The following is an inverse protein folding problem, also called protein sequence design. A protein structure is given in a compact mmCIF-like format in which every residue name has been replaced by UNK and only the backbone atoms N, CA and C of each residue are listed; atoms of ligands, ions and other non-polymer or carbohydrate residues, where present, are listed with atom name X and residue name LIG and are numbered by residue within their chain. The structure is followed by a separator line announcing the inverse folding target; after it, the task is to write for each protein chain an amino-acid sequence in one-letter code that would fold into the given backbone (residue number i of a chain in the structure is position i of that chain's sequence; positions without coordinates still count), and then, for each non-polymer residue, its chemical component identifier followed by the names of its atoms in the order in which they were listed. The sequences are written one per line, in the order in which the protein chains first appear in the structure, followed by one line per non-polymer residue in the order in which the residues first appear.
data_IF_041055166148
#
_entry.id   IF_041055166148
#
_cell.length_a   1.000
_cell.length_b   1.000
_cell.length_c   1.000
_cell.angle_alpha   90.00
_cell.angle_beta   90.00
_cell.angle_gamma   90.00
#
_symmetry.space_group_name_H-M   'P 1'
#
loop_
_entity.id
_entity.type
_entity.pdbx_description
1 polymer ?
#
# COMPACT_ATOMS: atom_id res chain seq x y z
N UNK A 1 1.65 -28.22 -28.31
CA UNK A 1 -0.01 -27.92 -28.53
C UNK A 1 -0.23 -27.09 -27.98
N UNK A 2 -0.64 -25.61 -29.64
CA UNK A 2 -0.54 -24.36 -29.23
C UNK A 2 -2.25 -24.49 -29.05
N UNK A 3 -2.81 -23.78 -28.58
CA UNK A 3 -4.10 -23.35 -28.55
C UNK A 3 -4.07 -21.91 -29.34
N UNK A 4 -4.35 -21.90 -30.43
CA UNK A 4 -5.09 -20.73 -31.45
C UNK A 4 -6.07 -20.04 -30.64
N UNK A 5 -6.36 -19.06 -29.99
CA UNK A 5 -7.16 -17.99 -30.06
C UNK A 5 -7.93 -17.60 -30.89
N UNK A 6 -9.23 -17.83 -31.48
CA UNK A 6 -9.57 -17.33 -32.74
C UNK A 6 -9.51 -15.48 -32.69
N UNK A 7 -9.55 -14.78 -33.93
CA UNK A 7 -9.20 -13.18 -33.54
C UNK A 7 -10.75 -12.39 -33.93
N UNK A 8 -11.84 -12.86 -33.07
CA UNK A 8 -12.73 -11.94 -33.11
C UNK A 8 -13.19 -11.18 -31.87
N UNK A 9 -12.40 -9.93 -31.54
CA UNK A 9 -12.79 -9.39 -30.58
C UNK A 9 -13.29 -7.78 -31.40
N UNK A 10 -14.76 -7.91 -31.60
CA UNK A 10 -15.04 -6.44 -32.21
C UNK A 10 -14.90 -5.28 -30.92
N UNK A 11 -14.40 -4.40 -31.48
CA UNK A 11 -14.33 -3.29 -30.22
C UNK A 11 -15.50 -2.75 -29.40
N UNK A 12 -15.85 -2.93 -28.51
CA UNK A 12 -16.70 -2.60 -27.42
C UNK A 12 -17.39 -1.36 -27.87
N UNK A 13 -18.65 -1.19 -28.45
CA UNK A 13 -18.99 -0.10 -28.59
C UNK A 13 -19.18 1.41 -27.59
N UNK A 14 -18.84 2.22 -28.68
CA UNK A 14 -18.79 3.49 -27.32
C UNK A 14 -20.16 3.85 -27.10
N UNK A 15 -20.54 3.58 -25.66
CA UNK A 15 -21.47 4.38 -24.95
C UNK A 15 -21.57 5.54 -24.23
N UNK A 16 -21.06 6.18 -25.85
CA UNK A 16 -21.75 8.07 -25.54
C UNK A 16 -20.74 8.75 -24.69
N UNK A 17 -19.42 8.48 -24.72
CA UNK A 17 -18.40 9.16 -24.11
C UNK A 17 -17.50 10.51 -24.89
N UNK A 18 -16.54 11.17 -24.24
CA UNK A 18 -16.01 11.59 -25.43
C UNK A 18 -15.20 11.27 -25.96
N UNK A 19 -15.15 11.58 -27.04
CA UNK A 19 -14.17 10.49 -27.95
C UNK A 19 -12.85 10.15 -27.78
N UNK A 20 -12.48 8.79 -27.81
CA UNK A 20 -10.98 8.24 -27.24
C UNK A 20 -10.16 9.22 -27.86
N UNK A 21 -8.95 9.59 -27.13
CA UNK A 21 -8.01 10.03 -27.71
C UNK A 21 -6.88 9.36 -28.05
N UNK A 22 -6.91 8.55 -28.60
CA UNK A 22 -6.58 8.04 -30.00
C UNK A 22 -7.20 7.04 -30.45
N UNK A 23 -6.95 7.68 -31.89
CA UNK A 23 -7.46 6.97 -32.96
C UNK A 23 -6.75 5.89 -33.33
N UNK A 24 -7.88 4.88 -34.04
CA UNK A 24 -6.84 3.76 -34.76
C UNK A 24 -5.61 3.80 -35.25
N UNK A 25 -5.19 4.80 -36.09
CA UNK A 25 -4.01 4.63 -36.81
C UNK A 25 -2.89 5.04 -35.33
N UNK A 26 -3.09 5.40 -34.67
CA UNK A 26 -1.99 6.10 -33.32
C UNK A 26 -1.77 4.70 -32.24
N UNK A 27 -3.10 3.60 -32.72
CA UNK A 27 -2.87 2.45 -31.72
C UNK A 27 -2.10 1.42 -32.74
N UNK A 28 -2.04 1.17 -34.45
CA UNK A 28 -1.20 0.69 -34.72
C UNK A 28 0.02 1.15 -34.59
N UNK A 29 0.54 2.12 -34.69
CA UNK A 29 2.07 2.73 -34.35
C UNK A 29 2.48 2.40 -32.85
N UNK A 30 1.66 1.95 -32.04
CA UNK A 30 2.10 1.72 -30.71
C UNK A 30 1.97 0.21 -30.75
N UNK A 31 1.56 -0.64 -31.65
CA UNK A 31 1.75 -2.08 -31.65
C UNK A 31 2.87 -2.26 -32.17
N UNK A 32 3.38 -1.89 -32.91
CA UNK A 32 4.78 -1.61 -33.86
C UNK A 32 5.68 -1.26 -33.52
N UNK A 33 5.86 -0.21 -32.16
CA UNK A 33 6.94 0.39 -31.40
C UNK A 33 6.94 -0.86 -30.28
N UNK A 34 5.54 -1.69 -29.66
CA UNK A 34 5.70 -2.87 -28.81
C UNK A 34 6.30 -4.36 -29.11
N UNK A 35 6.21 -4.24 -30.72
CA UNK A 35 6.91 -5.18 -31.43
C UNK A 35 8.58 -5.06 -31.77
N UNK A 36 8.73 -4.07 -31.69
CA UNK A 36 9.98 -3.88 -31.99
C UNK A 36 10.82 -3.56 -30.59
N UNK A 37 10.03 -3.36 -29.14
CA UNK A 37 10.45 -2.63 -28.21
C UNK A 37 9.85 -3.61 -27.69
N UNK A 38 9.48 -4.67 -27.15
CA UNK A 38 8.75 -5.74 -26.21
C UNK A 38 9.38 -5.35 -24.48
N UNK A 39 10.35 -5.00 -24.20
CA UNK A 39 10.93 -4.43 -22.97
C UNK A 39 10.49 -3.26 -22.87
N UNK A 40 9.45 -2.05 -23.58
CA UNK A 40 9.90 -0.72 -23.55
C UNK A 40 8.96 -0.34 -22.60
N UNK A 41 9.40 1.10 -21.61
CA UNK A 41 8.16 1.31 -20.37
C UNK A 41 6.98 2.06 -20.99
N UNK A 42 6.01 2.35 -20.53
CA UNK A 42 4.61 2.64 -20.70
C UNK A 42 5.46 4.42 -21.60
N UNK A 43 6.22 4.90 -20.62
CA UNK A 43 6.67 6.26 -20.76
C UNK A 43 7.17 6.31 -22.01
N UNK A 44 8.35 5.26 -22.14
CA UNK A 44 8.69 5.32 -23.94
C UNK A 44 8.54 4.90 -25.08
N UNK A 45 7.06 4.35 -24.55
CA UNK A 45 6.40 3.97 -25.84
C UNK A 45 5.55 5.53 -25.65
N UNK A 46 5.19 5.75 -24.75
CA UNK A 46 4.32 7.51 -24.72
C UNK A 46 5.21 8.59 -25.75
N UNK A 47 6.56 8.56 -25.53
CA UNK A 47 7.79 9.17 -26.08
C UNK A 47 8.07 9.06 -27.29
N UNK A 48 7.72 8.17 -27.72
CA UNK A 48 7.87 7.04 -29.10
C UNK A 48 6.42 7.72 -29.88
N UNK A 49 5.46 7.70 -29.47
CA UNK A 49 4.18 7.40 -30.11
C UNK A 49 4.21 9.50 -30.26
N UNK A 50 4.75 10.37 -30.16
CA UNK A 50 5.12 11.59 -29.39
C UNK A 50 6.10 11.42 -30.78
N UNK A 51 7.23 11.21 -31.09
CA UNK A 51 8.28 11.38 -32.39
C UNK A 51 7.48 10.72 -33.64
N UNK A 52 7.08 9.42 -33.47
CA UNK A 52 6.31 9.18 -34.99
C UNK A 52 4.95 9.73 -35.01
N UNK A 53 4.10 10.19 -34.54
CA UNK A 53 2.82 10.78 -34.66
C UNK A 53 2.46 12.03 -34.08
N UNK A 54 3.61 12.78 -33.44
CA UNK A 54 2.60 13.88 -33.06
C UNK A 54 2.02 14.38 -31.67
N UNK A 55 1.44 12.57 -31.49
CA UNK A 55 0.33 12.98 -30.61
C UNK A 55 1.19 12.85 -28.81
N UNK A 56 0.90 13.84 -28.07
CA UNK A 56 1.57 13.86 -26.60
C UNK A 56 0.30 13.09 -25.85
N UNK A 57 0.41 12.17 -25.00
CA UNK A 57 -0.55 11.49 -24.58
C UNK A 57 0.75 10.82 -22.87
N UNK A 58 -0.38 11.24 -21.80
CA UNK A 58 0.16 10.49 -20.82
C UNK A 58 0.37 8.91 -21.01
N UNK A 59 0.81 8.53 -19.71
CA UNK A 59 1.03 6.82 -19.34
C UNK A 59 -0.30 5.48 -19.31
N UNK A 60 -1.05 6.69 -18.31
CA UNK A 60 -2.57 5.97 -18.41
C UNK A 60 -3.18 5.83 -19.30
N UNK A 61 -3.56 6.92 -20.12
CA UNK A 61 -3.87 6.78 -21.62
C UNK A 61 -3.55 5.57 -22.58
N UNK A 62 -2.31 5.44 -22.52
CA UNK A 62 -1.96 4.69 -23.37
C UNK A 62 -2.09 3.08 -22.57
N UNK A 63 -2.21 2.89 -21.28
CA UNK A 63 -2.50 1.71 -20.26
C UNK A 63 -4.19 1.31 -21.03
N UNK A 64 -4.89 2.48 -21.17
CA UNK A 64 -6.14 2.49 -21.21
C UNK A 64 -6.27 1.73 -22.49
N UNK A 65 -5.57 2.53 -23.42
CA UNK A 65 -5.86 1.85 -24.85
C UNK A 65 -5.50 0.14 -24.88
N UNK A 66 -4.05 0.17 -24.00
CA UNK A 66 -3.84 -1.14 -24.48
C UNK A 66 -5.11 -1.82 -23.47
N UNK A 67 -5.62 -1.90 -22.64
CA UNK A 67 -6.62 -2.53 -22.12
C UNK A 67 -7.84 -3.14 -22.37
N UNK A 68 -8.13 -1.72 -23.38
CA UNK A 68 -9.30 -1.79 -24.69
C UNK A 68 -9.27 -2.64 -25.74
N UNK A 69 -7.76 -2.93 -26.12
CA UNK A 69 -7.09 -3.94 -27.34
C UNK A 69 -7.13 -5.67 -26.30
N UNK A 70 -7.34 -5.59 -24.87
CA UNK A 70 -6.83 -6.73 -24.21
C UNK A 70 -5.59 -7.25 -24.25
N UNK A 71 -4.57 -6.30 -24.01
CA UNK A 71 -3.05 -6.15 -23.87
C UNK A 71 -3.14 -6.59 -22.35
N UNK A 72 -2.25 -6.98 -21.54
CA UNK A 72 -1.97 -7.15 -20.22
C UNK A 72 -0.57 -7.11 -20.04
N UNK A 73 -0.43 -6.01 -19.20
CA UNK A 73 0.98 -6.21 -18.57
C UNK A 73 1.40 -7.48 -18.06
N UNK A 74 1.91 -8.78 -18.31
CA UNK A 74 2.86 -9.68 -17.98
C UNK A 74 4.08 -9.17 -16.84
N UNK A 75 3.75 -9.45 -15.61
CA UNK A 75 4.83 -9.33 -14.12
C UNK A 75 5.89 -9.64 -14.69
N UNK A 76 6.65 -9.66 -14.43
CA UNK A 76 8.26 -10.51 -14.61
C UNK A 76 7.85 -11.96 -13.72
N UNK A 77 7.92 -12.71 -14.37
CA UNK A 77 8.14 -14.27 -12.96
C UNK A 77 9.36 -13.66 -12.43
N UNK A 78 9.34 -13.36 -11.38
CA UNK A 78 10.49 -13.12 -10.38
C UNK A 78 11.29 -14.92 -10.60
N UNK A 79 12.19 -15.14 -10.50
CA UNK A 79 12.76 -16.43 -10.52
C UNK A 79 12.64 -16.17 -8.98
N UNK A 80 12.07 -17.55 -8.65
CA UNK A 80 11.77 -18.30 -6.89
C UNK A 80 13.58 -18.71 -6.63
N UNK A 81 13.91 -17.21 -6.14
CA UNK A 81 15.00 -17.87 -5.33
C UNK A 81 14.27 -18.45 -4.06
N UNK A 82 14.78 -19.60 -4.16
CA UNK A 82 14.62 -20.60 -2.81
C UNK A 82 14.61 -19.76 -1.46
N UNK A 83 12.98 -19.66 -1.14
CA UNK A 83 13.15 -18.23 -0.20
C UNK A 83 13.97 -19.60 1.03
N UNK A 84 14.92 -18.85 1.75
CA UNK A 84 15.85 -19.55 2.79
C UNK A 84 14.84 -19.23 3.70
N UNK A 85 14.77 -20.21 4.72
CA UNK A 85 13.72 -20.59 5.38
C UNK A 85 14.04 -18.75 6.09
N UNK A 86 12.66 -18.52 6.33
CA UNK A 86 12.83 -17.49 7.45
C UNK A 86 13.79 -17.50 8.97
N UNK A 87 14.93 -16.72 9.02
CA UNK A 87 15.33 -17.43 9.74
C UNK A 87 14.43 -16.77 11.15
N UNK A 88 14.02 -17.31 12.23
CA UNK A 88 13.55 -17.73 13.32
C UNK A 88 13.96 -16.16 14.09
N UNK A 89 13.08 -14.94 14.05
CA UNK A 89 12.73 -13.58 14.37
C UNK A 89 14.22 -13.49 15.28
N UNK A 90 15.42 -12.90 14.89
CA UNK A 90 16.65 -12.90 16.23
C UNK A 90 16.10 -12.07 17.28
N UNK A 91 15.03 -11.41 16.73
CA UNK A 91 14.64 -10.38 18.18
C UNK A 91 13.19 -10.08 17.85
N UNK A 92 12.21 -10.45 19.00
CA UNK A 92 10.46 -9.95 18.76
C UNK A 92 9.95 -10.34 20.05
N UNK A 93 9.36 -9.60 20.35
CA UNK A 93 8.26 -10.18 21.44
C UNK A 93 7.44 -11.20 21.24
N UNK A 94 7.98 -12.10 22.27
CA UNK A 94 7.50 -13.73 21.94
C UNK A 94 6.61 -13.70 23.35
N UNK A 95 5.43 -14.71 23.18
CA UNK A 95 4.88 -15.01 24.36
C UNK A 95 5.82 -15.20 26.07
N UNK A 96 6.96 -15.40 26.11
CA UNK A 96 7.86 -15.25 26.99
C UNK A 96 8.35 -14.03 27.59
N UNK A 97 7.67 -12.61 26.58
CA UNK A 97 7.88 -11.04 26.81
C UNK A 97 6.31 -10.40 27.13
N UNK A 98 5.58 -11.39 27.30
CA UNK A 98 4.10 -11.46 27.71
C UNK A 98 4.31 -11.55 29.26
N UNK A 99 4.20 -10.27 30.08
CA UNK A 99 4.08 -10.61 31.66
C UNK A 99 2.59 -10.81 31.45
N UNK A 100 2.08 -12.16 31.71
CA UNK A 100 1.21 -12.53 32.64
C UNK A 100 1.15 -11.86 33.87
N UNK A 101 -0.06 -10.85 34.26
CA UNK A 101 -0.37 -10.78 35.40
C UNK A 101 0.45 -9.82 36.56
N UNK A 102 1.26 -8.94 35.96
CA UNK A 102 2.33 -8.09 37.01
C UNK A 102 1.23 -7.41 37.80
N UNK A 103 2.15 -6.99 39.12
CA UNK A 103 1.59 -6.04 40.16
C UNK A 103 1.42 -4.90 39.61
N UNK A 104 0.45 -4.20 40.07
CA UNK A 104 0.77 -2.91 39.53
C UNK A 104 1.44 -2.22 39.73
N UNK A 105 2.08 -1.03 38.87
CA UNK A 105 3.27 -0.46 39.30
C UNK A 105 2.79 0.63 40.31
N UNK A 106 3.93 1.05 41.40
CA UNK A 106 3.44 2.07 42.36
C UNK A 106 3.19 3.34 41.63
N UNK A 107 3.35 3.40 40.16
CA UNK A 107 2.82 4.74 39.17
C UNK A 107 1.43 4.77 38.79
N UNK A 108 0.72 3.56 38.80
CA UNK A 108 -0.70 3.58 38.54
C UNK A 108 -1.25 4.22 39.47
N UNK A 109 -2.64 4.59 38.52
CA UNK A 109 -3.17 5.68 39.34
C UNK A 109 -4.42 5.24 40.43
N UNK A 110 -4.67 5.42 41.70
CA UNK A 110 -5.67 4.81 42.80
C UNK A 110 -7.25 4.96 42.26
N UNK A 111 -7.94 4.07 42.89
CA UNK A 111 -9.38 3.96 42.06
C UNK A 111 -10.20 5.31 42.43
N UNK A 112 -9.45 6.13 43.32
CA UNK A 112 -10.16 7.50 44.05
C UNK A 112 -9.28 8.24 42.37
N UNK A 113 -8.19 8.86 42.13
CA UNK A 113 -7.67 9.62 41.54
C UNK A 113 -8.47 9.07 40.17
N UNK A 114 -8.89 8.06 39.70
CA UNK A 114 -9.50 7.68 38.43
C UNK A 114 -11.09 8.21 38.71
N UNK A 115 -11.70 7.99 39.83
CA UNK A 115 -12.65 8.36 39.37
C UNK A 115 -12.74 10.12 39.23
N UNK A 116 -11.87 10.76 39.70
CA UNK A 116 -11.80 12.32 39.20
C UNK A 116 -11.50 12.77 38.13
N UNK A 117 -11.08 11.57 37.41
CA UNK A 117 -11.10 11.76 35.43
C UNK A 117 -11.91 11.38 34.92
N UNK A 118 -12.71 10.26 35.32
CA UNK A 118 -13.33 9.43 34.54
C UNK A 118 -14.09 10.15 33.13
N UNK A 119 -14.95 11.27 33.59
CA UNK A 119 -15.39 12.28 32.76
C UNK A 119 -14.51 12.50 31.42
N UNK A 120 -13.41 12.85 31.54
CA UNK A 120 -12.37 13.19 30.82
C UNK A 120 -12.16 11.75 29.43
N UNK A 121 -12.50 10.72 30.15
CA UNK A 121 -12.23 9.31 29.18
C UNK A 121 -13.24 8.57 28.85
N UNK A 122 -13.83 8.54 29.55
CA UNK A 122 -15.64 7.61 29.31
C UNK A 122 -16.58 8.90 28.25
N UNK A 123 -16.36 7.62 26.97
CA UNK A 123 -17.29 8.43 26.28
C UNK A 123 -18.79 8.24 26.06
N UNK A 124 -19.95 9.08 26.03
CA UNK A 124 -21.00 8.85 26.11
C UNK A 124 -21.11 7.54 24.91
N UNK A 125 -21.81 6.27 24.86
CA UNK A 125 -22.62 5.65 24.25
C UNK A 125 -23.42 5.62 23.07
N UNK A 126 -22.42 5.49 21.86
CA UNK A 126 -22.77 6.40 20.49
C UNK A 126 -22.24 6.77 19.95
N UNK A 127 -20.94 7.32 20.14
CA UNK A 127 -20.33 8.25 19.77
C UNK A 127 -19.49 7.46 18.75
N UNK A 128 -19.08 7.86 17.87
CA UNK A 128 -18.37 7.21 15.98
C UNK A 128 -16.59 7.46 16.62
N UNK A 129 -16.13 6.40 16.45
CA UNK A 129 -14.36 6.00 16.43
C UNK A 129 -14.17 4.75 15.94
N UNK A 130 -12.56 4.63 16.09
CA UNK A 130 -12.07 3.41 16.29
C UNK A 130 -12.37 2.62 17.50
N UNK A 131 -12.54 1.28 16.83
CA UNK A 131 -12.65 0.44 18.01
C UNK A 131 -11.62 0.09 18.76
N UNK A 132 -12.31 0.24 19.96
CA UNK A 132 -11.36 0.51 21.46
C UNK A 132 -10.37 -0.81 21.76
N UNK A 133 -8.88 -1.27 21.12
CA UNK A 133 -8.39 -2.39 21.50
C UNK A 133 -7.45 -2.30 22.94
N UNK A 134 -7.64 -1.21 23.70
CA UNK A 134 -6.93 -1.35 25.16
C UNK A 134 -7.75 -0.95 25.97
N UNK A 135 -8.37 -1.32 27.47
CA UNK A 135 -8.66 -0.69 28.42
C UNK A 135 -8.39 1.14 28.22
N UNK A 136 -8.98 1.95 28.72
CA UNK A 136 -9.03 3.63 29.25
C UNK A 136 -7.62 3.51 30.31
N UNK A 137 -8.33 2.33 31.00
CA UNK A 137 -7.62 2.56 32.29
C UNK A 137 -6.08 2.24 32.07
N UNK A 138 -5.59 1.29 31.19
CA UNK A 138 -4.47 0.70 30.82
C UNK A 138 -3.72 1.90 30.30
N UNK A 139 -4.40 2.46 29.46
CA UNK A 139 -3.72 3.63 28.26
C UNK A 139 -3.43 4.99 29.56
N UNK A 140 -4.16 4.87 30.61
CA UNK A 140 -4.15 6.53 31.52
C UNK A 140 -2.83 5.57 32.57
N UNK A 141 -2.72 4.45 32.87
CA UNK A 141 -1.86 3.88 33.62
C UNK A 141 -0.33 3.78 32.65
N UNK A 142 -0.50 3.86 31.73
CA UNK A 142 0.82 3.80 30.57
C UNK A 142 1.04 5.41 30.82
N UNK A 143 0.49 6.16 30.39
CA UNK A 143 0.60 7.70 30.53
C UNK A 143 1.68 8.45 31.83
N UNK A 144 0.82 7.53 32.98
CA UNK A 144 1.36 8.13 34.47
C UNK A 144 2.37 7.07 34.38
N UNK A 145 2.63 6.45 34.24
CA UNK A 145 3.88 5.48 33.95
C UNK A 145 5.07 6.40 33.32
N UNK A 146 4.80 7.01 32.22
CA UNK A 146 6.12 7.48 31.39
C UNK A 146 6.27 8.96 32.11
N UNK A 147 5.28 9.61 32.54
CA UNK A 147 5.06 11.01 33.32
C UNK A 147 6.03 10.66 34.30
N UNK A 148 5.88 9.57 35.30
CA UNK A 148 6.45 9.66 36.74
C UNK A 148 7.79 8.84 36.70
N UNK A 149 8.15 7.93 35.43
CA UNK A 149 9.53 7.63 36.04
C UNK A 149 10.36 8.17 34.72
N UNK A 150 10.00 8.62 33.96
CA UNK A 150 10.64 9.53 32.93
C UNK A 150 11.67 9.05 32.03
N UNK A 151 10.85 7.92 31.29
CA UNK A 151 11.29 7.45 30.51
C UNK A 151 11.54 8.00 29.44
N UNK A 152 12.75 8.36 29.13
CA UNK A 152 13.59 8.79 28.02
C UNK A 152 13.19 7.73 26.73
N UNK A 153 12.94 7.94 25.43
CA UNK A 153 12.71 7.09 24.90
C UNK A 153 14.09 7.67 23.58
N UNK A 154 15.17 6.29 23.72
CA UNK A 154 16.44 7.30 23.04
C UNK A 154 15.46 6.71 21.42
N UNK A 155 15.21 7.86 20.88
CA UNK A 155 15.02 7.54 18.92
C UNK A 155 16.33 7.39 18.71
N UNK A 156 17.10 6.25 18.27
CA UNK A 156 18.34 5.82 17.31
C UNK A 156 18.33 7.30 16.63
N UNK A 157 18.97 8.00 16.75
CA UNK A 157 19.65 9.25 15.41
C UNK A 157 20.30 8.06 14.53
N UNK A 158 19.21 7.34 13.06
CA UNK A 158 19.78 7.23 12.06
C UNK A 158 20.49 8.31 11.30
N UNK A 159 22.33 8.99 11.63
CA UNK A 159 22.51 9.57 11.14
C UNK A 159 23.43 8.90 10.52
N UNK A 160 23.96 9.37 9.57
CA UNK A 160 25.31 8.90 8.80
C UNK A 160 25.94 7.92 8.07
N UNK A 161 25.60 6.98 6.95
CA UNK A 161 26.23 6.62 6.36
C UNK A 161 26.01 6.99 4.53
N UNK A 162 27.24 8.25 4.38
CA UNK A 162 27.10 8.49 2.65
C UNK A 162 28.57 8.06 3.01
#
# INVERSE_FOLDING_TARGET
MARKHPPDSLPLANRGGRPPALKPEHLSASLDVVAERAQASLQEIAAELYHRCGVRICDATVRRAFRAQGIVRLKPTRPVYATAPKAAKRYGYTAAHQREDVPPYSTNLTDTERELIADLFERAPGQRGAPVHYSRRELVNACSYVLRTGCVYDVPTLASRL
#
